data_IF_696618401807
#
_entry.id   IF_696618401807
#
_cell.length_a   1.000
_cell.length_b   1.000
_cell.length_c   1.000
_cell.angle_alpha   90.00
_cell.angle_beta   90.00
_cell.angle_gamma   90.00
#
_symmetry.space_group_name_H-M   'P 1'
#
loop_
_entity.id
_entity.type
_entity.pdbx_description
1 polymer ?
#
# COMPACT_ATOMS: atom_id res chain seq x y z
N UNK A 1 1.22 -25.67 -41.82
CA UNK A 1 1.24 -25.92 -40.32
C UNK A 1 1.23 -24.48 -39.63
N UNK A 2 -0.48 -24.58 -39.23
CA UNK A 2 -0.62 -22.80 -38.29
C UNK A 2 0.34 -22.90 -37.42
N UNK A 3 0.90 -21.77 -37.69
CA UNK A 3 2.28 -20.85 -36.54
C UNK A 3 1.21 -20.72 -34.95
N UNK A 4 1.05 -21.95 -33.95
CA UNK A 4 0.84 -21.52 -32.70
C UNK A 4 1.06 -20.48 -32.08
N UNK A 5 0.38 -19.51 -32.27
CA UNK A 5 0.90 -18.43 -31.54
C UNK A 5 1.23 -18.32 -30.24
N UNK A 6 2.13 -17.78 -29.88
CA UNK A 6 2.83 -18.36 -28.29
C UNK A 6 1.54 -17.76 -27.09
N UNK A 7 1.70 -18.18 -26.05
CA UNK A 7 0.85 -17.57 -25.00
C UNK A 7 1.15 -15.90 -24.82
N UNK A 8 2.27 -15.85 -24.80
CA UNK A 8 2.90 -14.19 -24.20
C UNK A 8 2.44 -13.44 -24.96
N UNK A 9 2.32 -14.03 -26.78
CA UNK A 9 1.61 -12.89 -27.05
C UNK A 9 -0.09 -12.75 -27.56
N UNK A 10 -0.45 -13.31 -27.35
CA UNK A 10 -2.19 -14.14 -27.49
C UNK A 10 -2.04 -12.55 -26.21
N UNK A 11 -1.86 -13.03 -25.17
CA UNK A 11 -1.87 -12.88 -23.81
C UNK A 11 -1.98 -11.37 -23.96
N UNK A 12 -0.76 -10.63 -24.31
CA UNK A 12 -0.36 -9.51 -24.16
C UNK A 12 -0.92 -8.52 -25.00
N UNK A 13 -2.06 -9.19 -26.20
CA UNK A 13 -2.74 -8.65 -27.27
C UNK A 13 -3.94 -8.33 -26.52
N UNK A 14 -4.19 -8.97 -25.43
CA UNK A 14 -5.86 -8.60 -24.81
C UNK A 14 -5.34 -6.67 -24.02
N UNK A 15 -6.52 -6.62 -24.73
CA UNK A 15 -7.15 -4.96 -24.28
C UNK A 15 -7.88 -5.04 -22.92
N UNK A 16 -7.34 -5.11 -21.33
CA UNK A 16 -8.19 -4.78 -20.74
C UNK A 16 -7.88 -3.59 -19.93
N UNK A 17 -7.75 -2.16 -20.53
CA UNK A 17 -7.66 -0.78 -20.43
C UNK A 17 -8.91 -0.21 -19.53
N UNK A 18 -10.37 -0.69 -20.60
CA UNK A 18 -11.45 -0.42 -19.49
C UNK A 18 -11.91 -1.00 -18.18
N UNK A 19 -11.04 -2.31 -17.73
CA UNK A 19 -11.85 -2.65 -16.53
C UNK A 19 -10.46 -2.37 -15.50
N UNK A 20 -9.26 -1.95 -15.96
CA UNK A 20 -8.26 -1.33 -14.82
C UNK A 20 -9.44 -0.14 -14.15
N UNK A 21 -9.21 -0.57 -12.30
CA UNK A 21 -9.51 -0.03 -11.39
C UNK A 21 -8.31 0.97 -11.40
N UNK A 22 -8.55 2.24 -10.88
CA UNK A 22 -7.26 2.76 -10.24
C UNK A 22 -7.44 2.72 -8.05
N UNK A 23 -6.49 2.75 -7.73
CA UNK A 23 -6.43 2.67 -6.60
C UNK A 23 -5.55 3.57 -5.77
N UNK A 24 -5.28 4.66 -5.47
CA UNK A 24 -4.77 5.87 -5.48
C UNK A 24 -3.87 6.01 -6.60
N UNK A 25 -2.07 5.83 -6.62
CA UNK A 25 -1.66 5.79 -7.94
C UNK A 25 -1.65 4.16 -8.67
N UNK A 26 -2.15 3.38 -7.52
CA UNK A 26 -1.84 1.90 -8.28
C UNK A 26 -2.58 1.63 -9.41
N UNK A 27 -2.83 0.97 -10.52
CA UNK A 27 -3.50 0.33 -11.32
C UNK A 27 -4.19 -1.29 -10.81
N UNK A 28 -4.97 -1.59 -11.37
CA UNK A 28 -5.72 -2.79 -10.34
C UNK A 28 -6.58 -3.55 -11.34
N UNK A 29 -5.93 -4.84 -11.49
CA UNK A 29 -7.41 -5.56 -12.44
C UNK A 29 -8.05 -6.78 -11.12
N UNK A 30 -9.21 -6.93 -11.20
CA UNK A 30 -9.95 -7.30 -10.34
C UNK A 30 -9.41 -9.66 -10.82
N UNK A 31 -9.34 -10.11 -9.76
CA UNK A 31 -8.58 -11.76 -10.65
C UNK A 31 -9.88 -11.85 -11.24
N UNK A 32 -11.01 -11.64 -10.94
CA UNK A 32 -11.95 -12.79 -11.93
C UNK A 32 -12.01 -12.03 -12.81
N UNK A 33 -11.56 -10.56 -13.49
CA UNK A 33 -11.78 -10.20 -14.82
C UNK A 33 -10.20 -10.91 -15.05
N UNK A 34 -9.17 -11.09 -15.22
CA UNK A 34 -8.13 -11.28 -15.53
C UNK A 34 -8.01 -12.97 -15.67
N UNK A 35 -8.75 -13.59 -14.64
CA UNK A 35 -8.89 -15.13 -14.77
C UNK A 35 -10.22 -15.41 -15.77
N UNK A 36 -10.96 -15.08 -16.15
CA UNK A 36 -11.68 -14.73 -17.15
C UNK A 36 -11.76 -14.81 -18.72
N UNK A 37 -10.90 -13.43 -18.71
CA UNK A 37 -9.89 -13.23 -20.06
C UNK A 37 -8.85 -14.35 -20.52
N UNK A 38 -8.38 -14.89 -19.44
CA UNK A 38 -7.45 -16.09 -19.45
C UNK A 38 -8.00 -17.34 -20.09
N UNK A 39 -9.22 -17.75 -19.09
CA UNK A 39 -10.36 -18.76 -19.70
C UNK A 39 -11.03 -18.95 -20.89
N UNK A 40 -11.53 -17.78 -21.18
CA UNK A 40 -11.94 -17.64 -23.27
C UNK A 40 -10.62 -17.78 -24.08
N UNK A 41 -9.18 -18.01 -23.94
CA UNK A 41 -8.20 -18.55 -24.89
C UNK A 41 -7.46 -19.76 -24.39
N UNK A 42 -7.63 -19.86 -22.93
CA UNK A 42 -6.93 -20.78 -22.65
C UNK A 42 -7.94 -21.65 -21.91
N UNK A 43 -9.12 -22.70 -21.89
CA UNK A 43 -9.73 -23.15 -21.28
C UNK A 43 -9.45 -24.23 -20.07
N UNK A 44 -7.95 -24.65 -20.46
CA UNK A 44 -7.66 -25.24 -19.91
C UNK A 44 -6.55 -24.72 -18.77
N UNK A 45 -6.59 -23.36 -18.93
CA UNK A 45 -5.55 -23.19 -17.49
C UNK A 45 -5.51 -23.12 -16.10
N UNK A 46 -4.86 -23.61 -15.55
CA UNK A 46 -4.56 -24.13 -13.95
C UNK A 46 -4.12 -23.14 -12.94
N UNK A 47 -4.58 -22.99 -12.18
CA UNK A 47 -4.17 -22.83 -10.93
C UNK A 47 -3.30 -23.04 -9.54
N UNK A 48 -2.40 -23.20 -9.23
CA UNK A 48 -1.93 -23.56 -7.82
C UNK A 48 -1.56 -22.76 -6.90
N UNK A 49 -2.60 -22.89 -5.55
CA UNK A 49 -2.30 -22.35 -4.48
C UNK A 49 -1.07 -23.00 -3.76
N UNK A 50 -0.10 -22.66 -3.41
CA UNK A 50 1.05 -23.71 -2.60
C UNK A 50 0.69 -23.67 -1.50
N UNK A 51 0.64 -24.90 -0.25
CA UNK A 51 0.30 -25.04 0.92
C UNK A 51 1.72 -25.62 1.47
N UNK A 52 1.82 -25.18 3.01
CA UNK A 52 2.56 -25.95 3.54
C UNK A 52 2.52 -27.40 3.61
N UNK A 53 3.94 -28.25 4.22
CA UNK A 53 3.66 -30.07 5.07
C UNK A 53 2.29 -29.50 6.24
N UNK A 54 1.67 -28.42 6.52
CA UNK A 54 0.68 -28.34 7.82
C UNK A 54 -0.91 -28.31 6.56
N UNK A 55 -0.62 -28.13 5.95
CA UNK A 55 -1.61 -27.28 4.60
C UNK A 55 -2.41 -25.97 5.08
N UNK A 56 -1.30 -25.14 5.30
CA UNK A 56 -1.44 -23.46 5.45
C UNK A 56 -0.97 -23.17 4.20
N UNK A 57 -2.01 -21.97 3.58
CA UNK A 57 -1.40 -21.30 2.43
C UNK A 57 -0.60 -20.43 2.19
N UNK A 58 0.10 -20.12 3.50
CA UNK A 58 1.34 -18.72 3.32
C UNK A 58 2.52 -19.21 4.12
N UNK A 59 3.69 -18.84 3.63
CA UNK A 59 4.90 -19.50 4.04
C UNK A 59 5.47 -17.86 5.00
N UNK A 60 6.47 -18.18 5.79
CA UNK A 60 6.61 -17.27 6.86
C UNK A 60 8.25 -16.99 6.74
N UNK A 61 8.98 -15.99 7.07
CA UNK A 61 10.44 -15.56 7.51
C UNK A 61 10.04 -15.57 9.22
N UNK A 62 9.09 -16.14 9.98
CA UNK A 62 9.07 -15.47 11.46
C UNK A 62 8.61 -14.10 11.68
N UNK A 63 8.57 -13.13 10.50
CA UNK A 63 8.36 -12.02 11.03
C UNK A 63 7.31 -11.82 10.54
N UNK A 64 7.09 -11.71 9.37
CA UNK A 64 6.18 -11.54 8.00
C UNK A 64 5.57 -13.08 6.97
N UNK A 65 4.99 -12.68 6.30
CA UNK A 65 4.27 -14.04 5.66
C UNK A 65 4.26 -13.26 4.07
N UNK A 66 4.59 -14.80 3.18
CA UNK A 66 3.85 -14.44 1.71
C UNK A 66 3.61 -15.79 1.38
N UNK A 67 2.58 -15.34 0.36
CA UNK A 67 1.62 -16.45 -0.57
C UNK A 67 2.40 -17.42 -1.38
N UNK A 68 2.48 -17.76 -2.18
CA UNK A 68 3.14 -18.65 -3.48
C UNK A 68 2.24 -19.59 -4.57
N UNK A 69 1.98 -18.95 -5.30
CA UNK A 69 0.94 -19.24 -6.75
C UNK A 69 1.61 -19.15 -8.20
N UNK A 70 1.00 -20.59 -8.67
CA UNK A 70 1.12 -21.05 -9.53
C UNK A 70 0.10 -20.73 -10.92
N UNK A 71 0.42 -20.54 -12.08
CA UNK A 71 -1.11 -20.29 -12.78
C UNK A 71 0.21 -21.57 -14.35
N UNK A 72 -0.63 -22.40 -14.88
CA UNK A 72 -0.10 -23.26 -15.63
C UNK A 72 -1.28 -22.83 -17.14
N UNK A 73 -0.46 -22.80 -18.13
CA UNK A 73 -0.85 -22.62 -19.58
C UNK A 73 -0.45 -23.30 -20.39
N UNK A 74 -0.68 -24.19 -21.49
CA UNK A 74 0.06 -25.17 -22.38
C UNK A 74 0.98 -26.20 -21.60
N UNK A 75 1.44 -26.27 -20.59
CA UNK A 75 2.28 -27.14 -20.11
C UNK A 75 3.76 -25.72 -19.66
N UNK A 76 3.57 -24.75 -19.56
CA UNK A 76 4.45 -23.77 -18.93
C UNK A 76 3.77 -23.09 -18.13
N UNK A 77 4.53 -23.68 -16.51
CA UNK A 77 4.30 -23.13 -15.44
C UNK A 77 4.70 -21.49 -15.07
N UNK A 78 4.06 -20.72 -14.51
CA UNK A 78 5.16 -19.20 -14.31
C UNK A 78 4.32 -19.08 -12.59
N UNK A 79 5.35 -18.83 -11.31
CA UNK A 79 5.48 -19.17 -10.40
C UNK A 79 5.60 -17.42 -9.57
N UNK A 80 4.77 -17.04 -9.01
CA UNK A 80 4.86 -15.88 -8.34
C UNK A 80 4.44 -16.12 -6.65
N UNK A 81 5.21 -15.11 -6.00
CA UNK A 81 5.37 -14.63 -4.68
C UNK A 81 5.07 -13.76 -4.28
N UNK A 82 3.87 -13.25 -3.01
CA UNK A 82 3.50 -11.80 -2.90
C UNK A 82 3.54 -11.89 -1.17
N UNK A 83 4.01 -11.22 -0.92
CA UNK A 83 4.28 -10.26 0.72
C UNK A 83 2.58 -10.24 0.76
N UNK A 84 1.79 -10.85 2.08
CA UNK A 84 0.76 -10.41 2.78
C UNK A 84 1.09 -8.93 3.24
N UNK A 85 0.10 -8.06 2.43
CA UNK A 85 0.35 -6.92 3.01
C UNK A 85 -1.40 -5.81 3.34
N UNK A 86 -0.66 -4.99 4.31
CA UNK A 86 -2.06 -3.51 4.33
C UNK A 86 -2.00 -3.02 3.19
N UNK A 87 -3.33 -2.12 3.47
CA UNK A 87 -3.40 -1.13 2.13
C UNK A 87 -2.37 -0.30 1.83
N UNK A 88 -1.48 0.24 2.32
CA UNK A 88 -0.12 0.90 2.29
C UNK A 88 0.72 0.08 1.52
N UNK A 89 0.83 -0.81 1.27
CA UNK A 89 1.76 -2.45 0.32
C UNK A 89 2.98 -2.38 1.58
N UNK A 90 2.59 -2.08 2.75
CA UNK A 90 3.75 -2.66 3.87
C UNK A 90 2.85 -4.12 4.44
N UNK A 91 4.48 -4.92 4.55
CA UNK A 91 4.33 -6.11 5.30
C UNK A 91 3.32 -6.37 6.67
N UNK A 92 2.67 -6.89 6.38
CA UNK A 92 1.72 -7.61 7.84
C UNK A 92 2.95 -7.90 8.81
N UNK A 93 2.45 -7.72 10.18
CA UNK A 93 3.47 -8.78 10.84
C UNK A 93 2.37 -10.27 11.11
N UNK A 94 3.55 -11.06 11.40
CA UNK A 94 2.55 -12.34 11.53
C UNK A 94 1.42 -12.70 12.64
N UNK A 95 1.91 -12.36 13.46
CA UNK A 95 0.94 -11.49 14.37
C UNK A 95 -0.63 -11.49 14.24
N UNK A 96 -0.64 -10.81 13.50
CA UNK A 96 -1.69 -9.78 12.64
C UNK A 96 -2.30 -10.10 11.55
N UNK A 97 -2.36 -11.34 10.88
CA UNK A 97 -2.30 -11.85 9.13
C UNK A 97 -3.62 -12.80 9.39
N UNK A 98 -4.71 -12.14 9.16
CA UNK A 98 -6.16 -12.89 9.05
C UNK A 98 -5.99 -13.70 7.61
N UNK A 99 -7.28 -14.65 7.96
CA UNK A 99 -7.25 -15.53 6.62
C UNK A 99 -7.86 -14.64 5.60
N UNK A 100 -8.33 -13.59 5.85
CA UNK A 100 -8.71 -12.56 4.60
C UNK A 100 -7.77 -11.91 4.26
N UNK A 101 -6.53 -11.72 4.97
CA UNK A 101 -5.42 -10.94 4.42
C UNK A 101 -4.48 -12.00 3.27
N UNK A 102 -4.69 -13.16 3.70
CA UNK A 102 -4.10 -14.44 2.72
C UNK A 102 -4.49 -15.06 1.99
N UNK A 103 -6.20 -14.60 1.78
CA UNK A 103 -6.70 -15.08 0.74
C UNK A 103 -6.48 -13.82 -0.75
N UNK A 104 -6.82 -12.42 -0.13
CA UNK A 104 -6.33 -11.40 -0.82
C UNK A 104 -5.21 -11.43 -1.40
N UNK A 105 -4.61 -11.66 -0.50
CA UNK A 105 -2.70 -11.71 -1.23
C UNK A 105 -2.39 -12.86 -2.41
N UNK A 106 -3.25 -13.89 -2.09
CA UNK A 106 -3.82 -15.46 -3.19
C UNK A 106 -4.01 -14.64 -4.19
N UNK A 107 -5.16 -13.81 -4.06
CA UNK A 107 -5.98 -13.34 -5.46
C UNK A 107 -4.96 -12.40 -6.15
N UNK A 108 -4.65 -11.42 -5.30
CA UNK A 108 -3.67 -10.36 -6.17
C UNK A 108 -2.46 -11.19 -6.50
N UNK A 109 -1.61 -12.45 -6.25
CA UNK A 109 -0.64 -13.04 -6.39
C UNK A 109 -0.97 -13.61 -7.62
N UNK A 110 -2.00 -14.42 -7.74
CA UNK A 110 -2.72 -15.34 -9.13
C UNK A 110 -2.65 -13.84 -10.47
N UNK A 111 -3.44 -13.01 -10.19
CA UNK A 111 -3.14 -12.01 -11.41
C UNK A 111 -1.32 -11.33 -11.86
N UNK A 112 -0.60 -11.52 -10.73
CA UNK A 112 0.66 -11.23 -11.57
C UNK A 112 1.27 -12.46 -11.92
N UNK A 113 0.81 -13.52 -11.25
CA UNK A 113 1.30 -14.95 -12.16
C UNK A 113 0.67 -15.34 -13.38
N UNK A 114 -0.39 -14.74 -13.99
CA UNK A 114 -1.19 -14.32 -15.06
C UNK A 114 -0.11 -13.44 -16.06
N UNK A 115 0.12 -12.24 -15.66
CA UNK A 115 1.06 -11.11 -15.93
C UNK A 115 2.27 -11.77 -16.63
N UNK A 116 2.88 -12.95 -15.61
CA UNK A 116 4.00 -13.42 -16.14
C UNK A 116 4.09 -13.94 -17.83
N UNK A 117 2.46 -14.69 -17.46
CA UNK A 117 2.11 -15.41 -19.09
C UNK A 117 1.94 -14.15 -19.95
N UNK A 118 1.87 -12.67 -19.81
CA UNK A 118 1.47 -11.68 -20.90
C UNK A 118 0.55 -11.03 -20.42
N UNK A 119 -0.60 -11.22 -19.76
CA UNK A 119 -2.05 -10.66 -19.65
C UNK A 119 -1.49 -9.61 -19.06
N UNK A 120 -1.83 -8.13 -19.27
CA UNK A 120 -1.60 -7.16 -18.46
C UNK A 120 -0.38 -6.79 -17.77
N UNK A 121 0.54 -7.15 -18.30
CA UNK A 121 1.92 -6.98 -17.88
C UNK A 121 2.28 -5.18 -17.76
N UNK A 122 2.03 -4.43 -19.07
CA UNK A 122 2.47 -3.22 -18.66
C UNK A 122 1.60 -2.50 -17.68
N UNK A 123 0.34 -2.81 -17.20
CA UNK A 123 -0.15 -2.34 -15.63
C UNK A 123 1.43 -2.33 -14.72
N UNK A 124 2.04 -3.03 -14.52
CA UNK A 124 3.34 -3.08 -13.29
C UNK A 124 4.27 -2.57 -13.77
N UNK A 125 4.76 -2.14 -14.52
CA UNK A 125 5.54 -1.27 -15.64
C UNK A 125 6.11 0.10 -15.06
N UNK A 126 4.45 0.20 -14.51
CA UNK A 126 4.98 1.53 -13.19
C UNK A 126 5.46 1.10 -11.37
N UNK A 127 5.14 -0.15 -11.25
CA UNK A 127 5.31 -0.40 -9.87
C UNK A 127 6.81 -0.87 -9.45
N UNK A 128 7.36 -1.63 -10.54
CA UNK A 128 8.34 -1.56 -10.29
C UNK A 128 9.79 -0.44 -10.40
N UNK A 129 9.11 1.09 -10.44
CA UNK A 129 10.15 2.30 -10.05
C UNK A 129 9.30 2.44 -8.95
N UNK A 130 8.70 2.35 -7.81
CA UNK A 130 7.99 2.76 -6.60
C UNK A 130 8.84 2.02 -5.15
N UNK A 131 9.25 0.75 -5.54
CA UNK A 131 10.07 0.08 -4.70
C UNK A 131 11.32 0.52 -4.13
N UNK A 132 11.87 1.85 -4.19
CA UNK A 132 12.71 2.09 -3.46
C UNK A 132 11.79 2.63 -2.36
N UNK A 133 11.52 2.82 -1.32
CA UNK A 133 11.44 3.18 -0.01
C UNK A 133 11.82 4.75 -0.44
N UNK A 134 11.04 5.67 -0.41
CA UNK A 134 10.92 6.93 -0.93
C UNK A 134 11.21 7.01 0.38
N UNK A 135 12.46 7.80 1.47
CA UNK A 135 12.54 8.53 2.12
C UNK A 135 11.12 9.01 2.57
N UNK A 136 11.26 8.37 3.75
CA UNK A 136 10.17 9.58 4.09
C UNK A 136 10.20 10.80 4.73
N UNK A 137 10.89 11.91 3.49
CA UNK A 137 11.01 12.93 3.82
C UNK A 137 9.75 13.33 4.87
N UNK A 138 10.16 14.03 6.10
CA UNK A 138 9.40 14.07 7.37
C UNK A 138 8.26 14.47 6.61
N UNK A 139 7.37 14.73 6.59
CA UNK A 139 6.26 15.52 6.37
C UNK A 139 6.15 16.96 7.30
N UNK A 140 6.70 17.97 7.06
CA UNK A 140 6.99 19.08 7.09
C UNK A 140 5.67 19.04 7.59
N UNK A 141 5.16 19.28 8.80
CA UNK A 141 4.12 19.51 8.70
C UNK A 141 4.19 20.91 8.52
N UNK A 142 3.25 21.63 7.11
CA UNK A 142 3.47 23.24 7.49
C UNK A 142 2.70 23.55 8.89
N UNK A 143 3.61 23.81 9.67
CA UNK A 143 2.97 24.81 10.53
C UNK A 143 2.30 25.85 10.20
N UNK A 144 0.78 25.77 11.19
CA UNK A 144 -0.13 27.21 11.12
C UNK A 144 0.60 27.96 11.50
N UNK A 145 0.55 29.05 10.65
CA UNK A 145 0.71 30.81 11.46
C UNK A 145 -0.67 30.48 12.00
N UNK A 146 -0.01 31.39 13.51
CA UNK A 146 -0.33 31.30 14.88
C UNK A 146 -0.58 33.25 15.03
N UNK A 147 -1.57 33.25 15.30
CA UNK A 147 -2.01 35.16 15.50
C UNK A 147 -2.62 35.38 16.63
N UNK A 148 -2.60 35.97 17.48
CA UNK A 148 -3.02 35.99 18.67
C UNK A 148 -4.31 37.13 18.37
N UNK A 149 -5.80 35.69 19.13
CA UNK A 149 -7.23 35.92 18.86
C UNK A 149 -7.16 35.62 17.08
N UNK A 150 -6.73 34.85 16.68
CA UNK A 150 -7.81 33.84 15.16
C UNK A 150 -8.00 32.75 16.30
N UNK A 151 -8.45 31.95 15.10
CA UNK A 151 -9.26 30.87 15.84
C UNK A 151 -8.57 30.08 16.24
N UNK A 152 -7.32 29.63 16.34
CA UNK A 152 -6.61 29.05 17.01
C UNK A 152 -5.76 29.34 18.07
N UNK A 153 -6.27 30.71 18.44
CA UNK A 153 -5.68 31.04 19.50
C UNK A 153 -6.42 30.39 20.86
N UNK A 154 -7.60 30.72 20.88
CA UNK A 154 -8.48 30.23 21.81
C UNK A 154 -8.22 28.61 22.39
N UNK A 155 -7.66 27.93 21.40
CA UNK A 155 -7.34 26.15 21.84
C UNK A 155 -5.93 26.60 22.67
N UNK A 156 -4.84 27.17 22.19
CA UNK A 156 -3.80 27.86 22.69
C UNK A 156 -3.35 28.21 23.72
N UNK A 157 -4.65 29.05 24.19
CA UNK A 157 -4.98 29.90 25.54
C UNK A 157 -5.53 28.75 26.81
N UNK A 158 -6.54 27.97 26.16
CA UNK A 158 -6.65 26.65 26.77
C UNK A 158 -5.65 25.51 27.25
N UNK A 159 -5.18 25.37 25.94
CA UNK A 159 -3.73 24.33 26.27
C UNK A 159 -2.74 25.21 27.13
N UNK A 160 -2.56 26.38 27.34
CA UNK A 160 -1.50 26.88 28.10
C UNK A 160 -1.88 27.27 29.51
N UNK A 161 -3.41 27.16 30.16
CA UNK A 161 -4.16 27.10 30.95
C UNK A 161 -4.40 25.83 31.76
N UNK A 162 -4.56 24.82 31.14
CA UNK A 162 -4.36 23.10 31.38
C UNK A 162 -2.81 22.99 31.87
N UNK A 163 -1.92 23.56 31.04
CA UNK A 163 -0.67 23.22 31.81
C UNK A 163 0.31 24.64 32.44
N UNK A 164 -0.08 25.01 33.00
CA UNK A 164 0.46 26.26 33.45
C UNK A 164 1.70 25.99 34.90
N UNK A 165 1.64 24.52 34.88
CA UNK A 165 2.91 24.29 35.72
C UNK A 165 4.22 24.27 34.57
N UNK A 166 3.75 23.74 33.49
CA UNK A 166 5.03 23.52 32.77
C UNK A 166 5.91 24.79 32.60
N UNK A 167 7.28 24.65 32.18
CA UNK A 167 8.07 25.82 31.86
C UNK A 167 7.61 26.26 30.35
N UNK A 168 7.99 28.03 30.54
CA UNK A 168 7.34 28.22 29.50
C UNK A 168 7.64 27.63 27.74
N UNK A 169 9.66 27.47 28.34
CA UNK A 169 10.10 26.49 26.93
C UNK A 169 9.79 25.20 26.36
N UNK A 170 9.08 24.47 27.51
CA UNK A 170 8.58 23.11 26.99
C UNK A 170 6.58 23.50 26.39
N UNK A 171 6.19 24.44 26.85
CA UNK A 171 4.65 24.78 26.27
C UNK A 171 4.70 25.35 24.93
N UNK A 172 6.24 26.43 24.49
CA UNK A 172 6.62 26.48 22.94
C UNK A 172 7.09 25.20 22.24
N UNK A 173 8.13 24.11 22.88
CA UNK A 173 8.47 23.55 22.32
C UNK A 173 7.26 22.73 22.08
N UNK A 174 6.00 22.39 22.23
CA UNK A 174 5.24 21.59 22.42
C UNK A 174 3.77 22.11 21.17
N UNK A 175 4.27 23.41 21.31
CA UNK A 175 3.07 24.39 20.45
C UNK A 175 3.96 24.64 19.22
N UNK A 176 4.91 24.66 19.13
CA UNK A 176 6.31 24.64 17.76
C UNK A 176 5.87 23.50 17.10
N UNK A 177 5.16 22.60 17.45
CA UNK A 177 5.04 21.16 17.05
C UNK A 177 4.01 21.12 15.73
N UNK A 178 2.77 22.37 15.24
CA UNK A 178 2.11 22.37 15.26
C UNK A 178 1.68 23.81 14.27
N UNK A 179 2.20 24.60 15.19
CA UNK A 179 2.20 26.24 14.85
C UNK A 179 3.23 26.97 15.16
N UNK A 180 3.05 27.85 13.84
CA UNK A 180 4.56 29.39 13.93
C UNK A 180 4.31 29.94 15.05
N UNK A 181 5.47 30.14 15.78
CA UNK A 181 5.55 31.00 16.68
C UNK A 181 5.62 32.18 16.50
N UNK A 182 5.20 33.42 16.34
CA UNK A 182 6.40 34.84 16.29
C UNK A 182 6.01 35.43 17.36
N UNK A 183 7.11 35.98 17.87
CA UNK A 183 7.66 36.76 18.68
C UNK A 183 6.22 37.19 19.98
N UNK A 184 5.34 38.14 19.15
CA UNK A 184 4.15 38.58 19.37
C UNK A 184 3.50 37.29 20.40
N UNK A 185 3.31 36.27 19.72
CA UNK A 185 2.56 35.51 20.04
C UNK A 185 3.36 34.55 21.55
N UNK A 186 4.66 34.59 21.64
CA UNK A 186 5.53 34.30 23.06
C UNK A 186 5.24 34.48 23.77
N UNK A 187 5.47 36.13 23.92
CA UNK A 187 5.14 37.58 24.64
C UNK A 187 3.53 37.20 25.46
N UNK A 188 2.59 36.91 24.16
CA UNK A 188 0.96 36.87 24.78
C UNK A 188 1.39 35.30 25.71
N UNK A 189 1.87 34.13 25.13
CA UNK A 189 2.08 33.09 26.04
C UNK A 189 2.30 33.40 27.49
N UNK A 190 3.23 33.93 27.60
CA UNK A 190 4.21 34.01 28.81
C UNK A 190 3.15 35.58 29.75
N UNK A 191 2.09 36.35 29.06
CA UNK A 191 1.40 36.60 29.95
C UNK A 191 0.10 35.78 30.46
N UNK A 192 -0.26 35.41 30.11
CA UNK A 192 -1.30 34.41 30.11
C UNK A 192 -0.26 33.05 31.42
N UNK A 193 0.42 32.98 31.44
CA UNK A 193 1.04 32.33 32.56
C UNK A 193 1.78 33.13 34.11
N UNK A 194 1.52 34.67 34.21
CA UNK A 194 1.74 35.30 35.39
C UNK A 194 0.40 34.98 35.91
#
# INVERSE_FOLDING_TARGET
MEKTQSVFKTLSSINLSSKVEKRGNLSYISWSTAWGAVKEHYPDVQRTVFETENGVNYFTDGMTAFVKVGVTINNIEHLEYLPIMDIRNASIRLDKITSFDVNKAIQRCTVKALALHGLALNIYNKEEFFDEPKAVAPKVATKVALAVGDENWSKVVNYVVDNIGLKSEDVFKNLSKKYDLSDQVKAAINKLKK
#
